data_IF_082695068367
#
_entry.id   IF_082695068367
#
_cell.length_a   1.000
_cell.length_b   1.000
_cell.length_c   1.000
_cell.angle_alpha   90.00
_cell.angle_beta   90.00
_cell.angle_gamma   90.00
#
_symmetry.space_group_name_H-M   'P 1'
#
loop_
_entity.id
_entity.type
_entity.pdbx_description
1 polymer ?
#
# COMPACT_ATOMS: atom_id res chain seq x y z
N UNK A 1 -13.58 -10.35 -9.86
CA UNK A 1 -12.33 -10.86 -10.70
C UNK A 1 -12.99 -12.65 -10.69
N UNK A 2 -12.30 -13.47 -11.84
CA UNK A 2 -13.35 -14.70 -11.94
C UNK A 2 -12.04 -15.54 -12.34
N UNK A 3 -11.58 -16.69 -11.00
CA UNK A 3 -10.95 -17.76 -11.89
C UNK A 3 -11.38 -18.68 -12.50
N UNK A 4 -10.31 -19.54 -13.66
CA UNK A 4 -10.83 -20.20 -14.76
C UNK A 4 -12.08 -20.10 -15.82
N UNK A 5 -11.37 -18.71 -16.01
CA UNK A 5 -12.20 -18.05 -17.26
C UNK A 5 -11.63 -17.82 -18.34
N UNK A 6 -10.09 -18.63 -19.19
CA UNK A 6 -9.59 -18.63 -19.65
C UNK A 6 -8.82 -17.07 -19.98
N UNK A 7 -8.77 -16.19 -19.00
CA UNK A 7 -8.68 -15.13 -19.40
C UNK A 7 -7.01 -14.43 -18.49
N UNK A 8 -5.83 -14.42 -18.79
CA UNK A 8 -4.33 -14.42 -18.22
C UNK A 8 -4.24 -15.63 -17.38
N UNK A 9 -4.32 -14.62 -15.78
CA UNK A 9 -3.85 -15.78 -14.89
C UNK A 9 -4.69 -15.65 -13.65
N UNK A 10 -4.38 -15.78 -12.55
CA UNK A 10 -5.41 -16.19 -11.66
C UNK A 10 -4.46 -14.94 -10.26
N UNK A 11 -5.39 -14.79 -9.59
CA UNK A 11 -5.32 -13.33 -8.08
C UNK A 11 -5.12 -14.20 -7.13
N UNK A 12 -4.82 -14.08 -6.18
CA UNK A 12 -3.99 -14.79 -5.12
C UNK A 12 -5.17 -15.06 -4.14
N UNK A 13 -5.99 -13.82 -4.22
CA UNK A 13 -7.79 -13.71 -3.13
C UNK A 13 -8.44 -13.18 -4.27
N UNK A 14 -8.66 -14.58 -5.51
CA UNK A 14 -9.81 -14.41 -6.83
C UNK A 14 -10.78 -14.13 -6.34
N UNK A 15 -11.47 -14.52 -5.33
CA UNK A 15 -12.91 -14.24 -4.99
C UNK A 15 -13.27 -12.66 -4.08
N UNK A 16 -12.18 -12.20 -3.92
CA UNK A 16 -12.33 -10.77 -2.86
C UNK A 16 -13.01 -9.99 -3.99
N UNK A 17 -13.78 -8.62 -3.54
CA UNK A 17 -13.53 -7.64 -4.08
C UNK A 17 -12.30 -6.58 -4.23
N UNK A 18 -12.44 -6.07 -5.21
CA UNK A 18 -11.56 -5.11 -5.35
C UNK A 18 -12.04 -3.53 -6.01
N UNK A 19 -11.85 -2.30 -4.72
CA UNK A 19 -11.79 -0.91 -5.29
C UNK A 19 -10.97 -0.80 -5.95
N UNK A 20 -10.53 0.54 -7.05
CA UNK A 20 -9.37 1.37 -7.26
C UNK A 20 -9.39 2.11 -7.14
N UNK A 21 -8.73 3.03 -6.52
CA UNK A 21 -8.19 4.57 -6.16
C UNK A 21 -7.28 5.21 -7.17
N UNK A 22 -7.88 6.29 -7.95
CA UNK A 22 -7.27 7.03 -9.24
C UNK A 22 -6.37 8.20 -8.11
N UNK A 23 -4.82 7.22 -7.68
CA UNK A 23 -4.63 8.88 -6.93
C UNK A 23 -3.12 9.25 -7.70
N UNK A 24 -2.89 8.49 -8.56
CA UNK A 24 -1.23 8.96 -9.52
C UNK A 24 -2.40 9.47 -10.56
N UNK A 25 -2.27 10.49 -11.00
CA UNK A 25 -2.52 10.83 -12.73
C UNK A 25 -1.75 11.76 -12.90
N UNK A 26 -1.08 11.75 -14.51
CA UNK A 26 -0.21 13.12 -14.93
C UNK A 26 -0.63 14.29 -15.18
N UNK A 27 -2.76 14.09 -15.03
CA UNK A 27 -3.06 15.47 -15.32
C UNK A 27 -3.45 16.37 -13.33
N UNK A 28 -2.78 15.46 -12.64
CA UNK A 28 -2.96 15.94 -11.06
C UNK A 28 -2.13 16.00 -10.28
N UNK A 29 -1.78 17.15 -9.64
CA UNK A 29 -1.05 17.63 -9.04
C UNK A 29 -0.94 16.90 -7.61
N UNK A 30 -0.27 15.36 -7.33
CA UNK A 30 -0.64 15.05 -5.65
C UNK A 30 0.01 16.10 -4.76
N UNK A 31 -0.98 16.18 -3.83
CA UNK A 31 -1.14 16.45 -2.59
C UNK A 31 -1.12 16.12 -1.46
N UNK A 32 -0.84 16.64 -0.58
CA UNK A 32 -0.88 15.91 1.35
C UNK A 32 -2.62 15.52 1.39
N UNK A 33 -3.79 16.78 1.12
CA UNK A 33 -4.96 16.50 1.35
C UNK A 33 -6.05 15.32 0.39
N UNK A 34 -5.05 14.94 -0.98
CA UNK A 34 -5.31 13.85 -1.85
C UNK A 34 -4.59 12.65 -1.53
N UNK A 35 -3.88 12.20 -0.78
CA UNK A 35 -2.78 11.91 -0.05
C UNK A 35 -4.01 10.68 1.02
N UNK A 36 -4.35 11.85 1.73
CA UNK A 36 -4.77 11.90 3.26
C UNK A 36 -6.34 11.12 2.86
N UNK A 37 -6.95 11.79 2.01
CA UNK A 37 -8.28 11.48 1.59
C UNK A 37 -8.62 10.25 0.69
N UNK A 38 -7.65 9.86 0.56
CA UNK A 38 -7.24 8.47 -0.56
C UNK A 38 -6.88 7.36 0.35
N UNK A 39 -6.30 7.41 1.75
CA UNK A 39 -5.85 6.83 2.46
C UNK A 39 -7.07 6.19 3.31
N UNK A 40 -8.05 7.53 3.80
CA UNK A 40 -9.36 7.87 4.60
C UNK A 40 -10.70 7.13 3.63
N UNK A 41 -10.41 6.93 2.44
CA UNK A 41 -11.81 6.49 1.86
C UNK A 41 -12.00 5.53 2.13
N UNK A 42 -13.43 5.42 2.18
CA UNK A 42 -14.17 4.00 2.69
C UNK A 42 -13.58 3.29 3.65
N UNK A 43 -12.60 3.41 4.56
CA UNK A 43 -11.94 2.86 6.03
C UNK A 43 -13.14 2.49 6.68
N UNK A 44 -14.54 1.91 6.80
CA UNK A 44 -15.34 1.78 7.78
C UNK A 44 -15.11 2.29 9.29
N UNK A 45 -15.19 3.73 9.15
CA UNK A 45 -14.83 4.49 10.65
C UNK A 45 -16.40 3.78 11.55
N UNK A 46 -15.70 3.03 12.70
CA UNK A 46 -16.75 2.79 13.62
C UNK A 46 -17.62 3.77 13.85
N UNK A 47 -18.82 3.41 14.26
CA UNK A 47 -19.52 4.62 14.90
C UNK A 47 -19.51 4.55 16.52
N UNK A 48 -18.40 3.37 17.08
CA UNK A 48 -18.36 3.71 18.24
C UNK A 48 -17.30 4.85 18.67
N UNK A 49 -16.35 5.15 17.79
CA UNK A 49 -15.51 5.81 18.05
C UNK A 49 -15.85 7.65 16.95
N UNK A 50 -16.50 7.41 16.62
CA UNK A 50 -17.37 9.38 15.87
C UNK A 50 -19.32 9.19 16.47
N UNK A 51 -19.24 10.40 16.72
CA UNK A 51 -20.88 10.74 17.25
C UNK A 51 -21.27 11.14 16.06
N UNK A 52 -20.93 10.50 14.91
CA UNK A 52 -21.64 10.61 13.52
C UNK A 52 -22.12 9.22 13.43
N UNK A 53 -23.80 9.15 13.05
CA UNK A 53 -23.95 8.46 12.28
C UNK A 53 -23.83 7.32 11.05
N UNK A 54 -22.81 6.93 10.66
CA UNK A 54 -22.42 6.69 9.75
C UNK A 54 -23.08 4.89 9.67
N UNK A 55 -23.73 4.97 8.16
CA UNK A 55 -24.33 3.88 7.85
C UNK A 55 -23.21 2.75 7.15
N UNK A 56 -23.20 1.89 8.42
CA UNK A 56 -22.57 0.67 7.96
C UNK A 56 -22.86 0.13 6.21
N UNK A 57 -22.18 -0.06 5.65
CA UNK A 57 -22.41 -0.59 3.96
C UNK A 57 -21.55 -1.67 4.17
N UNK A 58 -21.81 -2.95 2.97
CA UNK A 58 -20.78 -3.66 3.43
C UNK A 58 -19.88 -3.60 1.97
N UNK A 59 -19.99 -2.21 1.61
CA UNK A 59 -19.30 -1.85 0.59
C UNK A 59 -17.55 -0.90 0.98
N UNK A 60 -16.94 -1.52 2.08
CA UNK A 60 -15.96 -0.68 3.06
C UNK A 60 -14.71 -1.32 2.56
N UNK A 61 -13.66 -0.56 2.61
CA UNK A 61 -12.47 -0.90 2.43
C UNK A 61 -11.76 -1.71 3.61
N UNK A 62 -10.96 -3.03 3.29
CA UNK A 62 -10.22 -3.65 4.35
C UNK A 62 -8.89 -3.30 4.40
N UNK A 63 -8.52 -3.67 3.07
CA UNK A 63 -6.85 -3.62 2.59
C UNK A 63 -6.75 -2.09 1.88
N UNK A 64 -5.49 -1.55 2.29
CA UNK A 64 -5.42 -0.42 1.29
C UNK A 64 -3.67 -1.57 0.30
N UNK A 65 -3.40 -1.48 -0.33
CA UNK A 65 -2.61 -1.82 -1.28
C UNK A 65 -1.78 -0.97 -1.84
N UNK A 66 -0.59 0.09 -1.40
CA UNK A 66 0.16 0.83 -2.28
C UNK A 66 1.28 0.60 -2.27
N UNK A 67 1.64 1.46 -3.63
CA UNK A 67 3.33 1.64 -4.00
C UNK A 67 3.52 2.77 -4.27
N UNK A 68 3.51 4.16 -3.76
CA UNK A 68 4.10 5.05 -4.21
C UNK A 68 4.88 5.88 -2.87
N UNK A 69 5.48 6.64 -2.67
CA UNK A 69 6.33 7.30 -2.35
C UNK A 69 7.01 8.28 -2.58
N UNK A 70 7.90 8.62 -1.67
CA UNK A 70 9.09 9.77 -2.70
C UNK A 70 10.23 9.24 -3.42
N UNK A 71 10.88 10.10 -4.34
CA UNK A 71 11.39 9.53 -4.80
C UNK A 71 12.75 8.24 -4.49
N UNK A 72 13.00 7.01 -5.42
CA UNK A 72 13.75 6.08 -5.25
C UNK A 72 15.19 6.00 -5.84
N UNK A 73 15.59 7.27 -5.66
CA UNK A 73 17.08 8.10 -6.02
C UNK A 73 17.55 8.10 -4.96
N UNK A 74 18.25 7.20 -3.50
CA UNK A 74 19.13 7.28 -2.54
C UNK A 74 19.09 9.12 -2.19
N UNK A 75 18.57 10.11 -2.41
CA UNK A 75 18.72 11.04 -2.13
C UNK A 75 17.56 11.73 -1.35
N UNK A 76 16.46 11.51 -1.55
CA UNK A 76 15.35 12.13 -1.50
C UNK A 76 14.53 11.11 0.28
N UNK A 77 14.69 11.81 1.21
CA UNK A 77 13.78 11.53 2.08
C UNK A 77 12.58 12.21 2.41
N UNK A 78 11.50 12.09 2.21
CA UNK A 78 10.17 12.26 2.66
C UNK A 78 9.35 11.75 3.79
N UNK A 79 8.04 12.26 4.04
CA UNK A 79 7.35 12.06 4.71
C UNK A 79 5.59 11.83 4.47
N UNK A 80 5.17 11.23 4.65
CA UNK A 80 3.30 11.88 4.94
C UNK A 80 3.35 13.17 5.46
N UNK A 81 2.71 14.04 4.54
CA UNK A 81 1.96 15.25 5.12
C UNK A 81 0.84 14.73 6.29
N UNK A 82 0.87 16.54 7.01
CA UNK A 82 0.45 16.30 8.08
C UNK A 82 -1.39 15.59 7.66
N UNK A 83 -2.15 15.49 6.77
CA UNK A 83 -3.81 14.86 6.73
C UNK A 83 -3.39 13.28 5.99
N UNK A 84 -1.94 13.00 5.21
CA UNK A 84 -1.89 11.78 5.16
C UNK A 84 -1.51 11.36 5.96
N UNK A 85 -0.19 11.50 6.91
CA UNK A 85 -0.40 11.24 8.22
C UNK A 85 -1.16 10.56 9.49
N UNK A 86 -2.32 11.36 9.32
CA UNK A 86 -3.50 11.74 10.11
C UNK A 86 -4.34 10.47 10.06
N UNK A 87 -4.82 10.60 8.27
CA UNK A 87 -5.54 9.31 7.61
C UNK A 87 -4.66 8.08 7.69
N UNK A 88 -3.58 7.96 8.10
CA UNK A 88 -2.90 6.44 8.20
C UNK A 88 -2.96 5.76 9.96
N UNK A 89 -3.39 6.69 11.18
CA UNK A 89 -3.51 7.18 12.24
C UNK A 89 -5.06 6.69 12.65
N UNK A 90 -5.68 7.45 12.13
CA UNK A 90 -7.02 7.68 12.25
C UNK A 90 -7.48 5.98 11.82
N UNK A 91 -7.05 5.86 10.53
CA UNK A 91 -7.42 4.01 10.10
C UNK A 91 -7.05 3.53 10.36
N UNK A 92 -6.18 3.38 10.89
CA UNK A 92 -5.27 2.17 11.41
C UNK A 92 -6.19 1.66 13.49
N UNK A 93 -6.54 2.83 14.17
CA UNK A 93 -7.29 2.59 14.85
C UNK A 93 -8.87 2.64 15.14
N UNK A 94 -9.62 2.95 14.21
CA UNK A 94 -10.70 3.39 14.01
C UNK A 94 -11.55 2.43 12.59
N UNK A 95 -10.85 2.34 11.85
CA UNK A 95 -10.87 1.57 10.43
C UNK A 95 -11.41 -0.03 10.77
N UNK A 96 -12.43 0.02 9.46
CA UNK A 96 -12.66 -1.79 10.07
C UNK A 96 -13.66 -2.13 10.70
N UNK A 97 -14.48 -1.59 11.13
CA UNK A 97 -15.19 -1.37 12.61
C UNK A 97 -14.56 -1.33 13.52
N UNK A 98 -12.99 -0.64 13.86
CA UNK A 98 -12.30 -0.15 14.92
C UNK A 98 -11.48 -1.84 15.01
N UNK A 99 -11.39 -2.30 14.29
CA UNK A 99 -10.32 -3.51 14.24
C UNK A 99 -9.19 -2.74 13.25
N UNK A 100 -9.33 -1.57 12.63
CA UNK A 100 -8.10 -1.07 12.05
C UNK A 100 -7.84 -1.36 10.29
N UNK A 101 -7.80 -0.37 10.05
CA UNK A 101 -7.71 -0.66 8.45
C UNK A 101 -5.93 -1.25 8.74
N UNK A 102 -5.92 -2.21 6.96
CA UNK A 102 -4.87 -2.71 7.47
C UNK A 102 -4.03 -2.00 5.61
N UNK A 103 -3.01 -1.18 5.93
CA UNK A 103 -1.92 -0.92 5.09
C UNK A 103 -0.69 -1.43 4.74
N UNK A 104 -0.72 -1.69 3.30
CA UNK A 104 0.18 -2.91 2.67
C UNK A 104 1.23 -1.64 2.04
N UNK A 105 2.22 -1.62 2.07
CA UNK A 105 3.14 -0.70 1.07
C UNK A 105 4.37 -1.69 0.84
N UNK A 106 4.84 -0.81 -0.30
CA UNK A 106 5.65 -1.76 -1.33
C UNK A 106 6.97 -0.66 -0.42
N UNK A 107 8.15 -1.58 -0.36
CA UNK A 107 9.33 -1.03 0.46
C UNK A 107 10.26 0.14 -0.24
N UNK A 108 10.17 0.28 -1.84
CA UNK A 108 10.82 0.62 -3.02
C UNK A 108 11.41 -0.08 -4.03
N UNK A 109 12.17 0.85 -5.12
CA UNK A 109 12.28 0.11 -6.46
C UNK A 109 13.89 0.97 -6.19
N UNK A 110 14.64 1.51 -5.55
CA UNK A 110 15.77 2.61 -5.07
C UNK A 110 17.25 1.83 -4.87
N UNK A 111 17.09 0.12 -5.62
CA UNK A 111 17.82 -0.42 -4.99
C UNK A 111 19.62 -0.24 -5.49
N UNK A 112 19.30 0.46 -6.49
CA UNK A 112 20.50 0.41 -7.77
C UNK A 112 21.09 2.10 -7.62
N UNK A 113 20.11 2.74 -6.91
CA UNK A 113 20.36 4.23 -6.80
C UNK A 113 21.13 4.27 -4.89
N UNK A 114 21.43 2.80 -4.18
CA UNK A 114 21.76 2.52 -3.07
C UNK A 114 20.88 3.64 -2.05
N UNK A 115 19.69 3.49 -2.35
CA UNK A 115 18.13 3.68 -1.57
C UNK A 115 18.14 3.08 -0.24
N UNK A 116 17.45 3.57 0.81
CA UNK A 116 17.22 2.94 2.06
C UNK A 116 16.10 3.16 2.11
N UNK A 117 14.95 2.23 2.47
CA UNK A 117 13.51 2.54 2.49
C UNK A 117 13.20 3.65 3.75
N UNK A 118 13.87 3.20 5.04
CA UNK A 118 14.06 4.30 6.17
C UNK A 118 13.74 5.72 5.94
N UNK A 119 14.00 5.89 4.65
CA UNK A 119 13.84 7.44 4.14
C UNK A 119 12.75 7.52 3.34
N UNK A 120 11.93 6.42 3.39
CA UNK A 120 10.91 6.55 2.83
C UNK A 120 9.83 6.59 3.92
N UNK A 121 9.22 7.62 4.58
CA UNK A 121 8.14 8.16 5.90
C UNK A 121 7.20 7.21 5.44
N UNK A 122 6.59 6.51 4.37
CA UNK A 122 4.96 5.87 4.12
C UNK A 122 5.74 3.77 4.44
N UNK A 123 7.01 3.55 3.99
CA UNK A 123 7.84 2.44 4.13
C UNK A 123 8.04 2.47 5.61
N UNK A 124 8.71 3.52 5.79
CA UNK A 124 9.13 3.46 7.37
C UNK A 124 8.05 3.52 8.54
N UNK A 125 6.53 4.24 8.37
CA UNK A 125 5.46 4.59 9.04
C UNK A 125 5.03 3.31 9.67
N UNK A 126 4.99 3.52 11.14
CA UNK A 126 4.35 2.61 12.33
C UNK A 126 2.89 1.58 11.53
N UNK A 127 2.09 2.78 10.94
CA UNK A 127 0.75 2.89 10.77
C UNK A 127 0.75 1.85 9.29
N UNK A 128 2.11 1.53 8.49
CA UNK A 128 1.87 0.26 7.54
C UNK A 128 2.40 -0.82 7.88
N UNK A 129 2.55 -2.00 7.01
CA UNK A 129 3.39 -2.91 6.70
C UNK A 129 3.82 -2.86 5.26
N UNK A 130 4.89 -2.26 5.68
CA UNK A 130 6.37 -2.47 4.58
C UNK A 130 6.56 -4.33 4.13
N UNK A 131 6.29 -4.36 2.72
CA UNK A 131 6.72 -5.46 2.10
C UNK A 131 8.10 -5.16 1.23
N UNK A 132 8.80 -5.74 1.34
CA UNK A 132 10.51 -5.89 0.55
C UNK A 132 9.81 -7.27 -0.73
N UNK A 133 10.56 -6.93 -1.28
CA UNK A 133 10.58 -8.18 -2.88
C UNK A 133 11.86 -9.02 -2.71
N UNK A 134 11.29 -10.57 -3.32
CA UNK A 134 12.46 -11.42 -3.52
C UNK A 134 12.28 -12.10 -4.72
N UNK A 135 13.40 -12.37 -5.54
CA UNK A 135 13.76 -12.82 -6.91
C UNK A 135 13.10 -14.23 -7.01
N UNK A 136 12.79 -14.96 -7.59
CA UNK A 136 12.57 -16.64 -8.13
C UNK A 136 13.47 -17.76 -7.38
N UNK A 137 14.91 -16.81 -7.16
CA UNK A 137 16.14 -17.49 -6.26
C UNK A 137 15.99 -17.39 -4.82
N UNK A 138 15.21 -16.18 -4.50
CA UNK A 138 15.01 -16.11 -3.25
C UNK A 138 16.22 -14.76 -2.51
N UNK A 139 16.86 -14.51 -3.56
CA UNK A 139 17.44 -13.07 -3.27
C UNK A 139 17.02 -11.91 -3.22
N UNK A 140 17.19 -10.52 -2.60
CA UNK A 140 16.64 -9.61 -3.20
C UNK A 140 17.29 -8.99 -4.94
N UNK A 141 16.18 -8.95 -5.57
CA UNK A 141 16.25 -8.32 -6.89
C UNK A 141 17.28 -6.86 -7.07
N UNK A 142 17.68 -6.87 -7.76
CA UNK A 142 18.55 -5.27 -8.01
C UNK A 142 17.87 -3.96 -8.09
N UNK A 143 16.33 -4.28 -7.67
CA UNK A 143 15.52 -3.18 -7.60
C UNK A 143 15.14 -3.03 -5.85
N UNK A 144 15.47 -3.79 -4.89
CA UNK A 144 14.86 -4.08 -3.86
C UNK A 144 15.93 -3.27 -2.91
N UNK A 145 14.47 -2.42 -2.56
CA UNK A 145 15.15 -1.32 -1.19
C UNK A 145 14.60 -2.66 0.47
N UNK A 146 15.81 -2.18 1.07
CA UNK A 146 15.81 -3.30 2.20
C UNK A 146 16.07 -1.85 3.48
N UNK A 147 15.29 -1.84 4.65
CA UNK A 147 15.54 -1.25 5.88
C UNK A 147 15.32 -1.62 6.86
N UNK A 148 15.21 -1.23 8.22
CA UNK A 148 14.95 -2.13 9.40
C UNK A 148 13.35 -2.13 9.84
N UNK A 149 12.55 -1.51 8.33
CA UNK A 149 10.98 -0.94 8.26
C UNK A 149 10.70 -2.29 8.07
N UNK A 150 11.09 -3.15 7.07
CA UNK A 150 10.77 -4.22 6.13
C UNK A 150 10.01 -5.13 7.33
N UNK A 151 8.66 -5.58 7.12
CA UNK A 151 8.46 -6.87 8.31
C UNK A 151 8.29 -8.14 7.30
N UNK A 152 8.36 -8.56 5.99
CA UNK A 152 8.38 -9.73 5.26
C UNK A 152 8.80 -9.20 3.67
N UNK A 153 8.91 -10.18 2.85
CA UNK A 153 8.98 -10.07 1.50
C UNK A 153 8.42 -11.42 0.54
N UNK A 154 7.65 -10.60 -0.41
CA UNK A 154 7.04 -11.55 -1.70
C UNK A 154 7.92 -11.73 -2.50
N UNK A 155 7.53 -12.85 -3.24
CA UNK A 155 8.55 -13.72 -4.59
C UNK A 155 7.65 -12.54 -5.91
N UNK A 156 8.77 -11.86 -6.67
CA UNK A 156 7.89 -11.81 -7.95
C UNK A 156 7.56 -12.60 -8.71
N UNK A 157 7.58 -13.92 -8.77
CA UNK A 157 7.18 -15.28 -9.42
C UNK A 157 7.91 -15.70 -9.75
N UNK A 158 8.08 -17.09 -11.03
CA UNK A 158 8.61 -17.46 -11.42
C UNK A 158 8.86 -16.54 -12.91
N UNK A 159 10.00 -16.18 -14.01
CA UNK A 159 10.18 -15.55 -15.13
C UNK A 159 9.84 -17.12 -15.65
N UNK A 160 8.82 -17.00 -16.33
CA UNK A 160 8.43 -17.89 -17.56
C UNK A 160 9.13 -17.69 -18.62
N UNK A 161 9.72 -18.15 -19.45
CA UNK A 161 10.21 -17.82 -21.42
C UNK A 161 8.57 -18.21 -22.11
N UNK A 162 7.65 -18.71 -21.42
CA UNK A 162 6.45 -18.20 -21.74
C UNK A 162 5.62 -17.54 -21.54
N UNK A 163 5.19 -15.53 -21.76
CA UNK A 163 4.77 -14.99 -21.32
C UNK A 163 3.37 -15.49 -20.77
N UNK A 164 2.69 -14.90 -19.83
CA UNK A 164 1.29 -14.76 -19.48
C UNK A 164 0.85 -14.29 -20.93
#
# INVERSE_FOLDING_TARGET
MTANNSKCGVGVAFKAKIAALKVLDESQILNDAIEGDSLAYKSAISSKFTQLKVKETNDQIDIYSVSWGPKDDGRSAERPGPLAQKALEYGTMHGRRGLGSIYVWASGNGGRNDDDCAMDGYASNLYTIAIGVASSSGSPPWYAEGCSAVLAAVTEGRTSTEGM
#
